data_IF_123137155464
#
_entry.id   IF_123137155464
#
_cell.length_a   1.000
_cell.length_b   1.000
_cell.length_c   1.000
_cell.angle_alpha   90.00
_cell.angle_beta   90.00
_cell.angle_gamma   90.00
#
_symmetry.space_group_name_H-M   'P 1'
#
loop_
_entity.id
_entity.type
_entity.pdbx_description
1 polymer ?
#
# COMPACT_ATOMS: atom_id res chain seq x y z
N UNK A 1 -53.30 -21.49 28.63
CA UNK A 1 -53.59 -21.91 27.02
C UNK A 1 -52.98 -20.27 26.15
N UNK A 2 -51.97 -20.64 25.50
CA UNK A 2 -51.89 -20.54 24.15
C UNK A 2 -52.55 -19.25 23.22
N UNK A 3 -51.72 -17.98 23.03
CA UNK A 3 -50.77 -18.51 22.14
C UNK A 3 -50.14 -16.77 21.90
N UNK A 4 -48.51 -17.02 21.72
CA UNK A 4 -47.79 -15.96 21.42
C UNK A 4 -48.07 -15.60 19.69
N UNK A 5 -47.71 -14.13 19.75
CA UNK A 5 -47.58 -13.23 18.52
C UNK A 5 -46.37 -12.59 18.25
N UNK A 6 -45.41 -13.40 17.56
CA UNK A 6 -43.86 -12.43 17.37
C UNK A 6 -44.38 -11.71 15.88
N UNK A 7 -44.21 -10.94 15.68
CA UNK A 7 -44.37 -10.04 14.37
C UNK A 7 -43.12 -9.52 14.13
N UNK A 8 -42.00 -10.36 14.00
CA UNK A 8 -40.87 -10.06 12.84
C UNK A 8 -40.91 -8.96 11.81
N UNK A 9 -40.55 -7.98 12.14
CA UNK A 9 -40.27 -6.87 10.64
C UNK A 9 -38.69 -7.47 10.64
N UNK A 10 -38.01 -8.58 9.62
CA UNK A 10 -36.88 -8.45 8.80
C UNK A 10 -36.47 -7.83 8.01
N UNK A 11 -36.07 -6.65 8.38
CA UNK A 11 -35.54 -5.71 7.54
C UNK A 11 -34.03 -6.38 6.64
N UNK A 12 -34.42 -7.22 5.64
CA UNK A 12 -33.38 -7.83 4.76
C UNK A 12 -32.61 -5.98 3.98
N UNK A 13 -31.91 -5.96 4.66
CA UNK A 13 -30.88 -4.74 4.13
C UNK A 13 -29.74 -5.65 3.71
N UNK A 14 -29.80 -6.32 2.05
CA UNK A 14 -28.63 -6.89 1.27
C UNK A 14 -27.58 -5.93 0.96
N UNK A 15 -26.67 -5.49 2.02
CA UNK A 15 -25.48 -5.16 1.93
C UNK A 15 -24.17 -5.88 1.09
N UNK A 16 -24.46 -5.38 -0.43
CA UNK A 16 -23.55 -6.12 -1.35
C UNK A 16 -22.23 -5.25 -1.14
N UNK A 17 -21.58 -5.09 -0.36
CA UNK A 17 -19.83 -4.95 -0.32
C UNK A 17 -19.41 -4.71 -1.43
N UNK A 18 -19.71 -3.92 -2.31
CA UNK A 18 -18.39 -3.73 -3.52
C UNK A 18 -17.70 -2.98 -2.62
N UNK A 19 -16.33 -3.45 -2.70
CA UNK A 19 -14.95 -2.92 -2.29
C UNK A 19 -14.85 -1.85 -3.17
N UNK A 20 -14.87 -0.35 -2.64
CA UNK A 20 -14.77 1.13 -3.06
C UNK A 20 -13.00 0.60 -3.51
N UNK A 21 -13.02 1.01 -4.82
CA UNK A 21 -11.27 1.15 -5.47
C UNK A 21 -10.90 2.34 -4.91
N UNK A 22 -9.77 2.09 -4.35
CA UNK A 22 -9.15 3.60 -3.80
C UNK A 22 -8.30 4.16 -4.57
N UNK A 23 -8.40 5.44 -4.80
CA UNK A 23 -8.46 6.26 -5.43
C UNK A 23 -6.54 6.39 -5.53
N UNK A 24 -6.11 7.07 -6.66
CA UNK A 24 -4.05 7.41 -6.75
C UNK A 24 -3.52 7.73 -5.88
N UNK A 25 -4.49 9.24 -5.01
CA UNK A 25 -4.45 9.58 -3.92
C UNK A 25 -4.44 9.04 -3.09
N UNK A 26 -5.25 8.48 -2.59
CA UNK A 26 -5.64 7.84 -1.22
C UNK A 26 -4.55 6.53 -0.58
N UNK A 27 -4.42 5.71 -2.14
CA UNK A 27 -3.04 5.07 -2.42
C UNK A 27 -2.11 5.73 -2.04
N UNK A 28 -1.70 6.59 -2.49
CA UNK A 28 0.09 7.40 -1.77
C UNK A 28 -0.50 7.76 -0.52
N UNK A 29 -1.46 8.26 -0.18
CA UNK A 29 -1.46 9.20 1.42
C UNK A 29 -1.52 7.45 2.32
N UNK A 30 -2.18 6.52 1.75
CA UNK A 30 -2.06 5.37 2.63
C UNK A 30 -0.60 4.92 2.66
N UNK A 31 0.45 4.77 1.77
CA UNK A 31 1.91 5.02 1.59
C UNK A 31 2.88 5.58 2.26
N UNK A 32 2.10 6.65 2.56
CA UNK A 32 2.78 7.86 2.96
C UNK A 32 2.48 7.50 4.52
N UNK A 33 1.39 7.47 5.50
CA UNK A 33 1.00 7.06 6.65
C UNK A 33 1.50 6.18 7.23
N UNK A 34 1.30 5.00 6.43
CA UNK A 34 2.88 3.79 6.78
C UNK A 34 4.01 3.74 6.74
N UNK A 35 4.26 4.54 5.78
CA UNK A 35 5.90 5.03 5.93
C UNK A 35 6.21 6.33 7.39
N UNK A 36 5.26 6.63 7.38
CA UNK A 36 5.28 7.84 8.97
C UNK A 36 5.24 7.13 10.07
N UNK A 37 4.45 6.35 10.51
CA UNK A 37 4.62 5.01 10.97
C UNK A 37 5.50 3.99 11.16
N UNK A 38 5.79 4.02 10.47
CA UNK A 38 7.44 2.88 10.64
C UNK A 38 8.95 3.54 10.91
N UNK A 39 8.77 5.44 10.84
CA UNK A 39 10.29 5.70 10.87
C UNK A 39 10.13 6.91 11.24
N UNK A 40 8.91 7.50 11.70
CA UNK A 40 8.56 8.48 12.84
C UNK A 40 9.14 10.22 12.05
N UNK A 41 8.78 10.33 10.52
CA UNK A 41 9.37 11.56 10.11
C UNK A 41 7.90 12.62 10.79
N UNK A 42 8.80 14.10 10.09
CA UNK A 42 7.96 15.35 10.64
C UNK A 42 7.14 15.36 9.44
N UNK A 43 5.47 16.66 10.22
CA UNK A 43 4.90 16.98 8.96
C UNK A 43 5.28 17.67 7.67
N UNK A 44 6.13 18.34 8.10
CA UNK A 44 7.09 19.24 7.26
C UNK A 44 7.59 18.05 6.09
N UNK A 45 8.04 17.16 6.23
CA UNK A 45 8.62 16.23 5.75
C UNK A 45 7.56 14.77 5.16
N UNK A 46 6.70 15.11 5.57
CA UNK A 46 5.21 14.14 4.79
C UNK A 46 4.91 14.50 4.08
N UNK A 47 4.66 16.04 3.79
CA UNK A 47 4.34 16.66 2.40
C UNK A 47 5.21 16.13 1.08
N UNK A 48 6.37 16.57 1.56
CA UNK A 48 7.55 15.95 0.56
C UNK A 48 7.39 14.49 0.08
N UNK A 49 7.44 13.78 1.01
CA UNK A 49 7.42 12.54 1.10
C UNK A 49 5.90 11.85 -0.03
N UNK A 50 4.55 12.45 0.47
CA UNK A 50 3.67 12.12 -0.32
C UNK A 50 3.63 12.50 -1.79
N UNK A 51 4.50 13.92 -2.27
CA UNK A 51 4.38 14.15 -3.40
C UNK A 51 5.35 12.74 -4.27
N UNK A 52 6.61 12.58 -3.47
CA UNK A 52 7.22 11.67 -3.98
C UNK A 52 6.25 9.73 -3.92
N UNK A 53 5.30 9.69 -3.03
CA UNK A 53 4.57 8.15 -3.10
C UNK A 53 3.71 8.63 -4.17
N UNK A 54 3.11 9.90 -4.57
CA UNK A 54 1.91 9.78 -5.66
C UNK A 54 2.79 9.48 -6.76
N UNK A 55 4.04 10.00 -7.13
CA UNK A 55 4.33 9.54 -8.45
C UNK A 55 4.65 8.34 -8.73
N UNK A 56 4.96 7.48 -7.63
CA UNK A 56 5.56 6.22 -7.49
C UNK A 56 3.77 5.21 -7.84
N UNK A 57 3.02 5.88 -6.94
CA UNK A 57 1.75 4.91 -7.26
C UNK A 57 1.36 5.42 -8.82
N UNK A 58 1.30 6.61 -9.27
CA UNK A 58 1.09 6.89 -11.19
C UNK A 58 1.23 6.14 -11.65
N UNK A 59 3.13 6.04 -11.03
CA UNK A 59 3.79 4.81 -12.06
C UNK A 59 3.38 3.90 -12.31
N UNK A 60 3.33 2.96 -11.27
CA UNK A 60 3.51 1.46 -10.47
C UNK A 60 1.11 1.77 -11.62
N UNK A 61 0.64 2.35 -11.29
CA UNK A 61 -0.81 2.16 -11.84
C UNK A 61 -0.70 1.95 -13.43
N UNK A 62 0.49 2.74 -14.03
CA UNK A 62 0.12 2.64 -15.33
C UNK A 62 1.15 0.99 -15.77
N UNK A 63 2.26 0.76 -15.55
CA UNK A 63 2.86 -0.45 -15.38
C UNK A 63 1.57 -1.50 -15.38
N UNK A 64 0.75 -1.24 -14.43
CA UNK A 64 0.13 -2.39 -13.87
C UNK A 64 -1.06 -2.44 -15.23
N UNK A 65 -1.69 -1.40 -15.53
CA UNK A 65 -2.58 -1.32 -16.78
C UNK A 65 -2.17 -1.51 -18.03
N UNK A 66 -0.63 -1.63 -18.19
CA UNK A 66 0.15 -1.55 -19.61
C UNK A 66 -0.21 -2.80 -19.86
N UNK A 67 -0.01 -3.54 -21.21
CA UNK A 67 -0.30 -4.62 -22.17
C UNK A 67 1.07 -5.41 -21.82
N UNK A 68 2.18 -5.33 -21.31
CA UNK A 68 3.49 -5.27 -20.90
C UNK A 68 3.47 -7.15 -20.27
N UNK A 69 4.39 -7.50 -21.04
CA UNK A 69 4.67 -8.95 -20.12
C UNK A 69 4.59 -8.83 -18.73
N UNK A 70 4.24 -10.03 -17.60
CA UNK A 70 4.85 -10.42 -16.63
C UNK A 70 6.03 -10.00 -15.64
N UNK A 71 7.21 -10.71 -16.63
CA UNK A 71 8.04 -10.66 -16.76
C UNK A 71 8.62 -8.95 -16.26
N UNK A 72 8.61 -8.02 -17.57
CA UNK A 72 9.04 -6.90 -18.09
C UNK A 72 8.03 -5.96 -16.95
N UNK A 73 6.87 -6.52 -16.26
CA UNK A 73 6.23 -5.54 -15.52
C UNK A 73 6.56 -5.64 -14.35
N UNK A 74 7.48 -6.70 -13.53
CA UNK A 74 8.26 -6.82 -12.52
C UNK A 74 9.51 -5.93 -12.49
N UNK A 75 10.23 -5.57 -13.87
CA UNK A 75 11.47 -5.34 -14.19
C UNK A 75 10.75 -3.47 -13.97
N UNK A 76 10.23 -3.39 -14.62
CA UNK A 76 9.32 -1.86 -14.50
C UNK A 76 9.03 -1.78 -12.98
N UNK A 77 8.19 -2.45 -12.13
CA UNK A 77 8.01 -1.96 -11.16
C UNK A 77 9.11 -1.85 -9.78
N UNK A 78 10.15 -2.57 -10.59
CA UNK A 78 11.89 -2.75 -9.73
C UNK A 78 12.53 -1.26 -9.91
N UNK A 79 12.35 -0.84 -11.10
CA UNK A 79 12.72 0.37 -11.62
C UNK A 79 12.10 1.61 -10.76
N UNK A 80 11.00 1.66 -10.98
CA UNK A 80 10.06 2.61 -9.68
C UNK A 80 10.08 2.35 -8.74
N UNK A 81 10.57 1.01 -8.03
CA UNK A 81 10.75 1.61 -6.71
C UNK A 81 12.29 1.97 -6.53
N UNK A 82 13.32 1.81 -7.12
CA UNK A 82 14.67 2.74 -7.13
C UNK A 82 14.37 3.84 -7.10
N UNK A 83 13.61 4.51 -8.33
CA UNK A 83 13.50 5.64 -8.81
C UNK A 83 12.82 6.38 -7.03
N UNK A 84 11.77 6.03 -6.97
CA UNK A 84 11.48 6.41 -5.45
C UNK A 84 12.56 6.20 -4.46
N UNK A 85 13.61 5.20 -4.33
CA UNK A 85 14.83 5.17 -3.40
C UNK A 85 15.01 6.37 -3.64
N UNK A 86 15.58 6.74 -4.38
CA UNK A 86 16.75 8.07 -4.98
C UNK A 86 15.77 9.17 -4.66
N UNK A 87 14.94 9.34 -5.32
CA UNK A 87 13.48 10.59 -4.63
C UNK A 87 13.27 10.66 -2.78
N UNK A 88 13.48 9.53 -2.46
CA UNK A 88 13.05 9.53 -0.54
C UNK A 88 14.18 9.91 -0.09
N UNK A 89 15.60 9.88 -0.49
CA UNK A 89 16.99 10.02 -0.04
C UNK A 89 17.16 11.87 -0.23
N UNK A 90 16.73 12.66 -0.94
CA UNK A 90 16.35 14.12 -1.01
C UNK A 90 16.05 14.66 -0.09
N UNK A 91 14.45 13.85 0.26
CA UNK A 91 13.72 14.47 0.82
C UNK A 91 13.68 14.37 2.37
N UNK A 92 14.21 13.35 2.59
CA UNK A 92 14.77 12.72 3.93
C UNK A 92 16.06 12.96 5.12
N UNK A 93 16.16 12.88 6.04
CA UNK A 93 17.13 13.23 6.68
C UNK A 93 17.92 11.81 6.42
N UNK A 94 19.48 11.76 6.81
CA UNK A 94 20.26 10.55 6.39
C UNK A 94 19.60 9.47 7.36
N UNK A 95 19.50 9.71 8.65
CA UNK A 95 18.69 8.60 9.49
C UNK A 95 17.37 8.32 9.11
N UNK A 96 16.64 9.21 8.89
CA UNK A 96 15.28 8.90 8.50
C UNK A 96 15.30 7.93 6.87
N UNK A 97 16.10 8.15 5.80
CA UNK A 97 16.52 7.22 5.21
C UNK A 97 17.13 5.95 5.45
N UNK A 98 17.87 6.33 6.12
CA UNK A 98 18.70 4.98 6.92
C UNK A 98 17.54 3.98 7.50
N UNK A 99 16.51 4.15 7.82
CA UNK A 99 15.54 3.89 8.93
C UNK A 99 14.27 3.10 7.88
N UNK A 100 14.11 3.61 6.54
CA UNK A 100 13.37 3.72 5.77
C UNK A 100 14.04 2.24 4.96
N UNK A 101 15.55 2.50 4.72
CA UNK A 101 16.02 0.74 4.29
C UNK A 101 15.97 0.17 4.95
N UNK A 102 15.94 0.11 6.53
CA UNK A 102 16.05 -1.10 7.19
C UNK A 102 14.64 -1.69 7.17
N UNK A 103 13.76 -0.67 7.29
CA UNK A 103 12.42 -1.58 7.36
C UNK A 103 11.96 -2.01 5.98
N UNK A 104 12.51 -1.42 5.02
CA UNK A 104 12.42 -1.82 3.27
C UNK A 104 12.75 -3.65 3.46
N UNK A 105 14.22 -3.75 3.95
CA UNK A 105 14.53 -5.11 4.10
C UNK A 105 13.91 -5.31 4.86
N UNK A 106 13.56 -5.45 5.99
CA UNK A 106 12.50 -6.14 6.70
C UNK A 106 11.19 -6.88 6.04
N UNK A 107 10.91 -5.41 5.81
CA UNK A 107 9.70 -6.05 4.65
C UNK A 107 9.57 -7.15 3.64
N UNK A 108 10.42 -6.86 2.64
CA UNK A 108 11.29 -7.57 1.72
C UNK A 108 11.35 -9.39 2.33
N UNK A 109 11.94 -9.26 3.81
CA UNK A 109 11.97 -10.28 4.30
C UNK A 109 10.88 -11.27 4.42
N UNK A 110 9.93 -10.61 5.57
CA UNK A 110 8.72 -10.70 6.07
C UNK A 110 7.81 -11.54 4.34
N UNK A 111 8.16 -10.60 3.29
CA UNK A 111 7.65 -11.33 1.84
C UNK A 111 7.69 -12.29 1.59
N UNK A 112 9.15 -12.43 1.55
CA UNK A 112 9.77 -13.72 1.45
C UNK A 112 9.46 -15.00 1.87
N UNK A 113 9.60 -14.59 3.43
CA UNK A 113 9.15 -16.04 4.24
C UNK A 113 7.92 -16.39 3.87
N UNK A 114 6.55 -15.37 4.31
CA UNK A 114 4.97 -15.54 3.75
C UNK A 114 5.16 -16.33 2.30
N UNK A 115 5.91 -15.73 1.56
CA UNK A 115 5.55 -16.82 -0.02
C UNK A 115 5.94 -17.85 0.28
N UNK A 116 7.45 -18.58 0.95
CA UNK A 116 7.54 -19.83 1.01
C UNK A 116 6.75 -20.42 1.70
N UNK A 117 6.29 -19.97 3.39
CA UNK A 117 5.24 -20.71 4.08
C UNK A 117 4.13 -21.20 3.03
N UNK A 118 3.40 -20.13 2.24
CA UNK A 118 2.67 -20.32 1.69
C UNK A 118 2.60 -21.47 0.61
N UNK A 119 3.55 -21.77 -0.21
CA UNK A 119 4.42 -23.07 -0.82
C UNK A 119 4.13 -23.78 -0.43
N UNK A 120 4.50 -24.23 0.70
CA UNK A 120 5.10 -25.14 1.73
C UNK A 120 3.35 -26.25 2.17
N UNK A 121 2.89 -25.73 1.78
CA UNK A 121 1.13 -26.20 2.31
C UNK A 121 0.59 -26.56 0.96
#
# INVERSE_FOLDING_TARGET
>A
MKNVLLLLSVFFVSIGTFAQEKTTEEKATELTERMKEQIGFSDETKEKVQSVNLDFVKKTEEIKAGSSSKLTKVKELKTADEERDAKLKEVLTEEEYKKFKDKKTDNRKEMKERFIANRSK
#
